data_IF_166767778274
#
_entry.id   IF_166767778274
#
_cell.length_a   1.000
_cell.length_b   1.000
_cell.length_c   1.000
_cell.angle_alpha   90.00
_cell.angle_beta   90.00
_cell.angle_gamma   90.00
#
_symmetry.space_group_name_H-M   'P 1'
#
loop_
_entity.id
_entity.type
_entity.pdbx_description
1 polymer ?
#
# COMPACT_ATOMS: atom_id res chain seq x y z
N UNK A 1 10.08 11.58 32.65
CA UNK A 1 9.68 10.34 33.36
C UNK A 1 8.86 9.56 32.46
N UNK A 2 8.39 10.51 31.45
CA UNK A 2 8.05 10.03 29.79
C UNK A 2 8.89 9.25 28.77
N UNK A 3 10.21 9.84 28.95
CA UNK A 3 11.42 8.91 28.01
C UNK A 3 11.63 7.74 28.14
N UNK A 4 11.81 7.32 29.42
CA UNK A 4 12.25 5.87 30.03
C UNK A 4 10.88 5.04 29.72
N UNK A 5 9.40 5.54 30.22
CA UNK A 5 8.00 4.81 29.78
C UNK A 5 8.40 4.62 28.43
N UNK A 6 8.79 5.22 27.35
CA UNK A 6 8.86 5.37 25.88
C UNK A 6 9.84 4.53 25.37
N UNK A 7 11.26 4.61 26.02
CA UNK A 7 11.98 3.40 25.88
C UNK A 7 12.37 2.21 26.16
N UNK A 8 11.25 2.03 27.67
CA UNK A 8 11.16 0.70 27.63
C UNK A 8 10.09 0.09 27.01
N UNK A 9 8.86 0.48 27.04
CA UNK A 9 8.10 0.32 25.81
C UNK A 9 8.31 -0.13 24.09
N UNK A 10 9.15 0.83 23.67
CA UNK A 10 9.98 0.49 22.46
C UNK A 10 10.66 -0.59 22.50
N UNK A 11 11.67 -1.04 23.14
CA UNK A 11 12.42 -1.59 23.58
C UNK A 11 11.77 -3.61 23.14
N UNK A 12 10.69 -3.37 24.62
CA UNK A 12 9.81 -4.29 24.73
C UNK A 12 9.18 -5.01 23.19
N UNK A 13 8.22 -3.68 22.83
CA UNK A 13 7.54 -4.15 21.26
C UNK A 13 8.65 -4.65 20.20
N UNK A 14 10.14 -4.05 20.21
CA UNK A 14 10.91 -4.50 19.40
C UNK A 14 11.30 -5.89 20.01
N UNK A 15 11.77 -6.59 20.90
CA UNK A 15 11.88 -7.32 21.32
C UNK A 15 10.76 -8.70 21.05
N UNK A 16 9.95 -8.07 21.07
CA UNK A 16 8.79 -9.34 21.23
C UNK A 16 8.22 -9.28 19.56
N UNK A 17 8.18 -8.58 18.59
CA UNK A 17 8.50 -8.51 17.07
C UNK A 17 9.85 -9.46 17.01
N UNK A 18 11.15 -9.01 17.30
CA UNK A 18 11.75 -10.01 16.88
C UNK A 18 11.81 -11.57 17.34
N UNK A 19 11.16 -12.13 18.27
CA UNK A 19 10.68 -12.91 18.58
C UNK A 19 9.69 -13.99 17.45
N UNK A 20 8.29 -12.85 17.58
CA UNK A 20 7.69 -13.59 16.13
C UNK A 20 8.47 -14.14 14.77
N UNK A 21 9.07 -13.39 14.56
CA UNK A 21 9.63 -12.70 13.36
C UNK A 21 10.56 -14.44 13.44
N UNK A 22 11.36 -14.75 14.15
CA UNK A 22 12.43 -15.85 14.67
C UNK A 22 11.49 -17.04 14.14
N UNK A 23 10.20 -17.36 15.20
CA UNK A 23 9.61 -18.03 14.95
C UNK A 23 8.96 -18.04 13.78
N UNK A 24 8.51 -17.44 13.31
CA UNK A 24 8.18 -17.56 11.26
C UNK A 24 8.61 -18.13 10.91
N UNK A 25 10.14 -17.11 10.54
CA UNK A 25 10.82 -17.91 9.89
C UNK A 25 11.47 -19.50 10.14
N UNK A 26 11.77 -19.78 11.66
CA UNK A 26 11.59 -20.94 11.66
C UNK A 26 10.50 -22.24 11.23
N UNK A 27 9.48 -21.83 11.71
CA UNK A 27 8.46 -22.61 11.30
C UNK A 27 8.17 -22.69 9.47
N UNK A 28 8.41 -21.55 8.87
CA UNK A 28 8.44 -21.43 7.38
C UNK A 28 9.80 -22.55 6.93
N UNK A 29 10.78 -22.38 7.57
CA UNK A 29 11.99 -23.23 7.21
C UNK A 29 11.66 -24.83 7.27
N UNK A 30 11.45 -25.14 8.66
CA UNK A 30 11.19 -26.54 8.77
C UNK A 30 9.81 -27.28 7.95
N UNK A 31 8.60 -26.10 7.53
CA UNK A 31 7.99 -26.96 6.74
C UNK A 31 8.14 -26.75 4.95
N UNK A 32 9.51 -26.05 4.57
CA UNK A 32 10.09 -26.19 3.47
C UNK A 32 10.48 -27.68 3.16
N UNK A 33 11.62 -27.92 4.32
CA UNK A 33 12.29 -29.29 4.55
C UNK A 33 11.27 -30.75 4.60
N UNK A 34 10.25 -30.15 5.08
CA UNK A 34 9.20 -31.28 4.79
C UNK A 34 8.47 -31.46 3.58
N UNK A 35 8.62 -30.89 2.67
CA UNK A 35 8.25 -30.47 1.25
C UNK A 35 8.70 -31.41 0.24
N UNK A 36 7.87 -32.17 -0.38
CA UNK A 36 8.11 -33.15 -1.65
C UNK A 36 9.20 -33.13 -2.81
N UNK A 37 10.03 -33.41 -3.19
CA UNK A 37 10.74 -33.20 -4.32
C UNK A 37 10.43 -32.11 -5.45
N UNK A 38 9.11 -32.69 -5.87
CA UNK A 38 8.41 -32.13 -6.73
C UNK A 38 7.92 -30.27 -6.91
N UNK A 39 8.22 -30.00 -5.60
CA UNK A 39 7.76 -28.64 -5.23
C UNK A 39 9.24 -27.97 -5.84
N UNK A 40 10.35 -28.59 -5.50
CA UNK A 40 11.39 -28.27 -5.43
C UNK A 40 12.05 -27.83 -6.97
N UNK A 41 11.66 -29.26 -7.64
CA UNK A 41 11.62 -28.63 -9.80
C UNK A 41 10.56 -28.35 -9.89
N UNK A 42 9.21 -27.45 -9.39
CA UNK A 42 8.28 -26.21 -9.68
C UNK A 42 8.83 -25.01 -9.57
N UNK A 43 9.36 -25.03 -8.60
CA UNK A 43 10.16 -23.44 -7.71
C UNK A 43 11.23 -23.38 -7.78
N UNK A 44 11.98 -22.26 -7.99
CA UNK A 44 13.48 -21.98 -8.22
C UNK A 44 13.60 -21.81 -6.72
N UNK A 45 14.77 -22.43 -6.63
CA UNK A 45 15.56 -22.64 -4.96
C UNK A 45 15.70 -21.06 -4.72
N UNK A 46 16.43 -19.79 -6.01
CA UNK A 46 16.42 -18.90 -5.35
C UNK A 46 15.05 -17.86 -5.33
N UNK A 47 14.13 -18.14 -5.54
CA UNK A 47 12.49 -17.46 -4.99
C UNK A 47 11.96 -18.31 -4.08
N UNK A 48 12.47 -19.72 -3.51
CA UNK A 48 12.14 -19.78 -2.14
C UNK A 48 13.10 -18.78 -1.34
N UNK A 49 14.11 -19.03 -1.12
CA UNK A 49 14.79 -18.10 -0.73
C UNK A 49 14.79 -16.60 -0.54
N UNK A 50 14.38 -16.19 -1.35
CA UNK A 50 13.35 -14.43 -1.47
C UNK A 50 12.62 -14.81 -0.92
N UNK A 51 11.76 -15.46 -0.39
CA UNK A 51 10.54 -15.38 -0.22
C UNK A 51 10.48 -15.22 1.16
N UNK A 52 11.66 -16.29 1.60
CA UNK A 52 11.75 -16.54 2.94
C UNK A 52 12.42 -15.34 3.42
N UNK A 53 13.17 -14.44 2.87
CA UNK A 53 14.40 -13.73 3.21
C UNK A 53 13.09 -12.39 3.20
N UNK A 54 12.83 -12.26 2.69
CA UNK A 54 11.98 -10.49 1.90
C UNK A 54 10.29 -10.45 2.74
N UNK A 55 9.45 -11.74 2.42
CA UNK A 55 8.48 -11.79 2.85
C UNK A 55 8.22 -11.32 4.31
N UNK A 56 9.77 -12.33 5.14
CA UNK A 56 9.61 -12.62 6.34
C UNK A 56 10.07 -11.49 7.19
N UNK A 57 10.92 -10.78 6.41
CA UNK A 57 11.41 -9.15 6.55
C UNK A 57 9.92 -7.88 6.54
N UNK A 58 9.23 -8.17 5.24
CA UNK A 58 8.29 -6.95 5.26
C UNK A 58 7.32 -7.79 6.37
N UNK A 59 7.15 -8.88 6.62
CA UNK A 59 6.49 -9.22 7.81
C UNK A 59 6.69 -8.74 9.49
N UNK A 60 8.11 -8.72 9.25
CA UNK A 60 8.95 -8.39 10.93
C UNK A 60 8.24 -6.93 10.99
N UNK A 61 8.14 -6.11 9.97
CA UNK A 61 8.21 -4.82 10.22
C UNK A 61 6.50 -4.65 10.28
N UNK A 62 5.63 -5.51 9.87
CA UNK A 62 4.60 -5.22 9.94
C UNK A 62 3.66 -5.72 11.27
N UNK A 63 4.54 -6.78 11.60
CA UNK A 63 3.93 -7.49 12.95
C UNK A 63 4.70 -6.50 14.14
N UNK A 64 5.84 -6.09 14.08
CA UNK A 64 6.46 -5.47 14.99
C UNK A 64 6.16 -4.01 15.36
N UNK A 65 6.01 -3.31 14.21
CA UNK A 65 5.61 -2.23 14.18
C UNK A 65 4.18 -1.75 13.90
N UNK A 66 3.48 -2.34 13.06
CA UNK A 66 1.83 -1.53 12.86
C UNK A 66 1.33 -2.49 13.75
N UNK A 67 1.43 -3.56 14.45
CA UNK A 67 0.88 -4.24 15.52
C UNK A 67 0.42 -3.01 16.66
N UNK A 68 1.47 -2.75 17.21
CA UNK A 68 2.15 -2.23 18.26
C UNK A 68 1.44 -0.56 18.16
N UNK A 69 1.50 0.07 16.89
CA UNK A 69 1.07 1.38 16.64
C UNK A 69 -0.35 1.24 16.76
N UNK A 70 -0.87 0.24 15.95
CA UNK A 70 -2.96 -0.35 15.96
C UNK A 70 -3.27 -0.06 17.81
N UNK A 71 -2.47 -1.33 18.18
CA UNK A 71 -2.47 -1.37 19.65
C UNK A 71 -2.85 0.14 20.69
N UNK A 72 -1.14 0.81 20.33
CA UNK A 72 -1.74 2.04 21.18
C UNK A 72 -2.56 2.96 20.14
N UNK A 73 -2.70 2.78 19.07
CA UNK A 73 -4.04 4.11 18.78
C UNK A 73 -5.25 3.44 19.36
N UNK A 74 -5.67 2.18 19.61
CA UNK A 74 -6.90 1.78 19.90
C UNK A 74 -6.72 1.75 21.65
N UNK A 75 -5.80 1.70 22.40
CA UNK A 75 -5.64 2.02 23.93
C UNK A 75 -5.82 3.90 23.88
N UNK A 76 -5.35 4.41 23.30
CA UNK A 76 -5.32 5.93 23.21
C UNK A 76 -6.81 6.55 22.95
N UNK A 77 -7.41 5.58 21.89
CA UNK A 77 -8.57 6.25 21.37
C UNK A 77 -9.69 5.86 22.87
N UNK A 78 -9.46 4.42 22.87
CA UNK A 78 -10.85 4.46 23.62
C UNK A 78 -10.41 4.62 24.92
N UNK A 79 -9.20 4.85 25.75
CA UNK A 79 -8.57 5.59 26.78
C UNK A 79 -9.44 7.31 26.92
N UNK A 80 -8.91 7.77 26.11
CA UNK A 80 -9.17 9.17 26.03
C UNK A 80 -10.88 9.73 25.38
N UNK A 81 -11.94 8.59 24.50
CA UNK A 81 -13.15 8.81 24.70
C UNK A 81 -14.06 7.98 25.97
N UNK A 82 -13.57 7.35 27.10
CA UNK A 82 -13.61 6.53 28.22
C UNK A 82 -14.01 7.84 29.06
N UNK A 83 -12.48 8.85 28.83
CA UNK A 83 -12.36 9.93 30.31
C UNK A 83 -13.15 11.14 29.43
N UNK A 84 -13.61 11.26 28.59
CA UNK A 84 -14.36 12.82 28.09
C UNK A 84 -16.09 12.68 28.28
N UNK A 85 -16.27 10.92 27.73
CA UNK A 85 -17.58 10.65 28.31
C UNK A 85 -17.59 10.72 29.70
N UNK A 86 -16.46 10.39 30.38
CA UNK A 86 -17.33 10.37 32.14
C UNK A 86 -16.72 12.20 32.56
N UNK A 87 -15.73 13.00 31.98
CA UNK A 87 -16.15 14.00 32.30
C UNK A 87 -17.76 14.79 31.70
N UNK A 88 -18.28 14.78 30.52
CA UNK A 88 -19.39 15.39 30.05
C UNK A 88 -19.67 14.77 29.10
N UNK A 89 -20.48 13.28 29.39
CA UNK A 89 -21.18 12.16 28.05
C UNK A 89 -22.34 13.57 26.99
N UNK A 90 -22.62 14.12 27.39
CA UNK A 90 -23.90 15.30 26.47
C UNK A 90 -22.77 15.97 25.43
N UNK A 91 -21.82 16.66 25.87
CA UNK A 91 -20.79 17.36 24.90
C UNK A 91 -20.02 16.25 24.09
N UNK A 92 -19.80 15.12 24.83
CA UNK A 92 -18.98 14.23 23.73
C UNK A 92 -19.88 13.52 22.92
N UNK A 93 -21.42 13.07 22.96
CA UNK A 93 -22.49 12.64 21.89
C UNK A 93 -22.78 13.73 21.04
N UNK A 94 -22.82 14.82 21.24
CA UNK A 94 -22.24 16.34 20.24
C UNK A 94 -20.96 15.87 19.32
N UNK A 95 -20.12 15.98 19.98
CA UNK A 95 -18.62 16.18 19.12
C UNK A 95 -18.50 14.67 18.12
N UNK A 96 -19.67 13.75 18.68
CA UNK A 96 -19.12 12.26 18.25
C UNK A 96 -20.04 12.36 16.86
N UNK A 97 -21.20 13.03 17.08
CA UNK A 97 -21.87 13.34 15.59
C UNK A 97 -21.62 13.90 14.87
N UNK A 98 -20.38 14.77 14.77
CA UNK A 98 -19.74 15.40 13.47
C UNK A 98 -18.67 14.14 13.09
N UNK A 99 -18.45 13.33 13.67
CA UNK A 99 -17.28 12.20 13.17
C UNK A 99 -18.17 11.39 11.81
N UNK A 100 -19.00 10.83 11.89
CA UNK A 100 -19.54 10.67 10.69
C UNK A 100 -20.15 11.26 9.51
N UNK A 101 -20.35 12.29 9.94
CA UNK A 101 -20.35 13.14 8.40
C UNK A 101 -19.07 13.81 7.82
N UNK A 102 -17.82 13.97 8.89
CA UNK A 102 -16.68 13.82 7.99
C UNK A 102 -16.33 12.60 7.31
N UNK A 103 -16.81 11.63 8.40
CA UNK A 103 -16.75 9.87 7.64
C UNK A 103 -17.08 9.78 6.17
N UNK A 104 -17.86 10.15 6.20
CA UNK A 104 -19.34 10.14 4.87
C UNK A 104 -18.45 11.04 3.85
N UNK A 105 -18.40 12.20 4.08
CA UNK A 105 -17.19 13.10 3.40
C UNK A 105 -15.78 12.82 2.62
N UNK A 106 -15.11 11.98 3.80
CA UNK A 106 -13.90 11.17 3.26
C UNK A 106 -14.14 9.88 2.49
N UNK A 107 -14.94 9.18 3.05
CA UNK A 107 -15.08 8.00 1.59
C UNK A 107 -15.26 8.79 0.25
N UNK A 108 -16.54 9.61 0.34
CA UNK A 108 -17.16 10.08 -0.85
C UNK A 108 -15.87 10.55 -1.37
N UNK A 109 -15.19 11.56 -1.10
CA UNK A 109 -13.77 11.94 -1.36
C UNK A 109 -12.97 11.11 -1.79
N UNK A 110 -12.13 9.66 -1.29
CA UNK A 110 -11.62 8.83 -1.39
C UNK A 110 -12.18 7.75 -2.53
N UNK A 111 -13.49 7.28 -2.59
CA UNK A 111 -13.94 7.09 -3.96
C UNK A 111 -13.68 8.23 -5.12
N UNK A 112 -14.09 9.13 -5.29
CA UNK A 112 -14.09 10.28 -6.28
C UNK A 112 -12.54 9.86 -6.59
N UNK A 113 -11.36 10.28 -6.35
CA UNK A 113 -10.45 10.04 -6.10
C UNK A 113 -9.71 8.46 -6.60
N UNK A 114 -10.20 7.23 -5.87
CA UNK A 114 -9.83 5.92 -6.68
C UNK A 114 -10.44 6.11 -7.83
N UNK A 115 -11.78 6.65 -8.50
CA UNK A 115 -12.24 6.40 -9.56
C UNK A 115 -11.07 7.99 -10.82
N UNK A 116 -10.64 8.30 -10.57
CA UNK A 116 -10.07 9.33 -10.93
C UNK A 116 -8.17 8.72 -11.27
N UNK A 117 -7.80 7.97 -10.58
CA UNK A 117 -6.60 7.15 -10.29
C UNK A 117 -6.90 6.05 -10.92
N UNK A 118 -7.69 5.34 -11.01
CA UNK A 118 -7.69 4.35 -11.97
C UNK A 118 -8.07 4.65 -13.27
N UNK A 119 -8.81 6.07 -13.69
CA UNK A 119 -8.61 6.54 -15.33
C UNK A 119 -7.47 6.53 -15.63
N UNK A 120 -6.69 7.46 -14.78
CA UNK A 120 -4.91 7.78 -14.83
C UNK A 120 -4.24 6.76 -15.50
N UNK A 121 -4.30 5.50 -14.34
CA UNK A 121 -3.89 4.58 -14.63
C UNK A 121 -4.22 3.35 -16.23
N UNK A 122 -5.27 3.77 -16.46
CA UNK A 122 -5.63 3.08 -17.40
C UNK A 122 -5.40 3.37 -18.89
N UNK A 123 -5.25 5.21 -18.92
CA UNK A 123 -5.14 5.89 -19.66
C UNK A 123 -3.08 5.82 -20.35
N UNK A 124 -2.52 5.58 -18.54
CA UNK A 124 -1.35 4.88 -19.25
C UNK A 124 -0.72 3.61 -19.37
N UNK A 125 -1.68 2.38 -19.49
CA UNK A 125 -1.94 0.82 -19.76
C UNK A 125 -1.93 1.42 -21.13
N UNK A 126 -3.00 1.98 -21.84
CA UNK A 126 -3.28 2.37 -23.08
C UNK A 126 -2.05 2.47 -24.24
N UNK A 127 -1.18 3.65 -23.66
CA UNK A 127 0.03 4.03 -23.86
C UNK A 127 0.97 3.50 -24.04
N UNK A 128 1.45 2.87 -22.77
CA UNK A 128 2.61 1.35 -22.92
C UNK A 128 2.00 0.30 -23.70
N UNK A 129 0.87 0.22 -24.14
CA UNK A 129 0.25 -1.24 -25.30
C UNK A 129 0.58 -0.51 -26.30
N UNK A 130 0.34 0.54 -26.38
CA UNK A 130 0.79 1.22 -27.74
C UNK A 130 2.26 1.24 -27.93
N UNK A 131 3.22 1.68 -26.94
CA UNK A 131 4.87 1.26 -26.85
C UNK A 131 5.21 0.06 -27.09
N UNK A 132 4.83 -0.98 -26.67
CA UNK A 132 5.05 -2.28 -26.69
C UNK A 132 4.74 -2.79 -27.65
N UNK A 133 3.55 -2.35 -28.45
CA UNK A 133 3.55 -2.34 -30.14
C UNK A 133 4.23 -2.22 -30.81
N UNK A 134 4.88 -1.28 -31.21
CA UNK A 134 5.53 -0.17 -31.80
C UNK A 134 6.93 -0.74 -32.04
N UNK A 135 7.58 -0.98 -30.03
CA UNK A 135 8.72 -1.58 -30.41
C UNK A 135 8.72 -3.17 -30.43
N UNK A 136 8.07 -3.98 -29.90
CA UNK A 136 8.26 -5.26 -31.01
C UNK A 136 7.82 -5.16 -32.43
N UNK A 137 7.46 -4.50 -32.80
CA UNK A 137 7.24 -4.62 -34.46
C UNK A 137 8.38 -3.36 -35.33
N UNK A 138 9.51 -3.08 -34.41
CA UNK A 138 10.34 -2.06 -35.05
C UNK A 138 10.59 -2.15 -35.96
N UNK A 139 11.22 -3.26 -36.50
CA UNK A 139 11.20 -3.41 -37.76
C UNK A 139 10.37 -2.95 -39.25
N UNK A 140 9.29 -3.46 -39.15
CA UNK A 140 7.82 -3.03 -39.79
C UNK A 140 8.01 -1.20 -39.82
N UNK A 141 7.70 -0.99 -38.45
CA UNK A 141 7.82 0.73 -38.25
C UNK A 141 8.58 1.47 -39.19
N UNK A 142 10.14 0.71 -39.25
CA UNK A 142 10.80 1.62 -39.62
C UNK A 142 11.54 1.44 -41.31
N UNK A 143 10.75 0.45 -41.98
CA UNK A 143 10.21 -0.12 -43.12
C UNK A 143 9.42 0.68 -43.74
N UNK A 144 8.14 0.89 -43.09
CA UNK A 144 7.20 2.29 -43.64
C UNK A 144 7.53 3.13 -43.67
N UNK A 145 8.54 3.84 -42.63
CA UNK A 145 9.30 5.30 -42.31
C UNK A 145 7.56 6.17 -41.43
N UNK A 146 6.94 4.87 -40.86
CA UNK A 146 6.21 5.32 -39.58
C UNK A 146 6.22 5.66 -37.98
N UNK A 147 7.66 6.29 -37.71
CA UNK A 147 7.88 6.44 -36.56
C UNK A 147 7.29 7.48 -35.92
N UNK A 148 6.48 8.93 -36.80
CA UNK A 148 6.37 9.70 -36.44
C UNK A 148 4.65 9.56 -36.29
N UNK A 149 4.48 8.68 -36.71
CA UNK A 149 2.72 8.39 -36.50
C UNK A 149 2.90 7.31 -34.90
N UNK A 150 3.79 6.39 -35.00
CA UNK A 150 3.62 5.99 -33.40
C UNK A 150 3.85 7.00 -32.35
N UNK A 151 4.59 8.13 -32.46
CA UNK A 151 5.85 8.70 -31.46
C UNK A 151 4.11 9.66 -31.14
N UNK A 152 3.59 9.94 -32.56
CA UNK A 152 1.76 10.93 -32.14
C UNK A 152 1.06 9.68 -31.14
N UNK A 153 0.84 8.17 -31.95
CA UNK A 153 0.08 7.92 -31.19
C UNK A 153 0.09 7.94 -29.72
N UNK A 154 1.59 7.46 -29.09
CA UNK A 154 1.71 7.47 -27.77
C UNK A 154 1.85 8.95 -27.24
N UNK A 155 1.92 9.93 -27.55
CA UNK A 155 2.06 11.33 -27.42
C UNK A 155 0.24 11.45 -26.73
N UNK A 156 -0.58 11.02 -27.73
CA UNK A 156 -1.67 11.43 -27.69
C UNK A 156 -2.46 10.38 -26.29
N UNK A 157 -2.11 8.93 -26.17
CA UNK A 157 -2.46 8.48 -24.23
C UNK A 157 -1.50 8.82 -23.68
N UNK A 158 -0.21 9.68 -23.72
CA UNK A 158 0.35 10.39 -22.45
C UNK A 158 -0.44 11.66 -22.02
N UNK A 159 -1.35 12.39 -23.22
CA UNK A 159 -1.70 13.61 -23.26
C UNK A 159 -2.86 13.76 -22.34
N UNK A 160 -3.81 12.43 -22.98
CA UNK A 160 -4.95 11.71 -21.93
C UNK A 160 -4.75 11.62 -20.33
N UNK A 161 -3.94 10.87 -20.16
CA UNK A 161 -3.44 10.63 -19.01
C UNK A 161 -2.62 11.88 -17.96
N UNK A 162 -2.29 12.81 -18.75
CA UNK A 162 -2.06 14.35 -18.42
C UNK A 162 -3.17 14.95 -17.61
N UNK A 163 -4.26 15.17 -18.71
CA UNK A 163 -5.04 15.78 -18.47
C UNK A 163 -6.52 15.32 -17.04
N UNK A 164 -6.25 13.78 -17.10
CA UNK A 164 -6.53 13.10 -15.88
C UNK A 164 -5.70 13.09 -14.35
N UNK A 165 -4.34 13.57 -14.45
CA UNK A 165 -3.86 13.41 -13.64
C UNK A 165 -3.82 14.73 -13.14
N UNK A 166 -4.36 15.90 -13.94
CA UNK A 166 -4.63 17.39 -13.88
C UNK A 166 -5.43 17.54 -12.86
N UNK A 167 -6.40 16.63 -13.70
CA UNK A 167 -7.89 16.67 -12.72
C UNK A 167 -7.91 16.07 -11.16
N UNK A 168 -7.22 15.02 -11.16
CA UNK A 168 -6.70 14.75 -10.22
C UNK A 168 -5.88 15.62 -8.65
N UNK A 169 -4.98 16.47 -9.52
CA UNK A 169 -4.43 17.17 -8.76
C UNK A 169 -5.29 18.32 -8.37
N UNK A 170 -5.77 18.93 -9.03
CA UNK A 170 -6.72 19.75 -8.72
C UNK A 170 -7.86 19.54 -7.80
N UNK A 171 -8.64 17.97 -7.93
CA UNK A 171 -9.56 17.46 -6.69
C UNK A 171 -8.59 17.17 -5.55
N UNK A 172 -6.95 16.93 -5.23
CA UNK A 172 -6.59 17.26 -4.33
C UNK A 172 -6.14 18.42 -3.77
N UNK A 173 -6.34 19.69 -4.66
CA UNK A 173 -5.72 20.99 -3.68
C UNK A 173 -6.95 21.38 -3.36
N UNK A 174 -8.38 20.80 -3.63
CA UNK A 174 -9.35 21.67 -3.37
C UNK A 174 -9.89 21.07 -1.83
N UNK A 175 -9.12 20.10 -1.02
CA UNK A 175 -9.83 19.50 -0.09
C UNK A 175 -8.48 19.56 0.75
#
# INVERSE_FOLDING_TARGET
>A
MGSAFTAIRASLFTIAGERVVKRLRGQLFESLMGQEIGFFDENRTGEIVSRLADDCGVLQNTVTTNISMVLRQAVQLVGSLCIIMAISWRLTLVMLAVVPVLAVGAVQYGKFVKGISKKVQDAVAEANSTAEEAIANVRTVRSFCGEDKENSAYSAGLDRGYVLAKRRGLAYGAF
#
